data_IF_631513260702
#
_entry.id   IF_631513260702
#
_cell.length_a   1.000
_cell.length_b   1.000
_cell.length_c   1.000
_cell.angle_alpha   90.00
_cell.angle_beta   90.00
_cell.angle_gamma   90.00
#
_symmetry.space_group_name_H-M   'P 1'
#
loop_
_entity.id
_entity.type
_entity.pdbx_description
1 polymer ?
#
# COMPACT_ATOMS: atom_id res chain seq x y z
N UNK A 1 5.50 -29.94 -11.25
CA UNK A 1 6.28 -29.11 -10.26
C UNK A 1 5.31 -27.99 -9.67
N UNK A 2 4.99 -28.08 -8.52
CA UNK A 2 4.09 -26.83 -7.93
C UNK A 2 5.19 -25.80 -7.22
N UNK A 3 5.40 -24.97 -7.82
CA UNK A 3 6.05 -23.94 -7.21
C UNK A 3 5.36 -23.13 -5.93
N UNK A 4 5.73 -23.71 -5.16
CA UNK A 4 5.60 -22.42 -3.67
C UNK A 4 5.51 -21.57 -3.87
N UNK A 5 4.47 -20.91 -4.45
CA UNK A 5 4.50 -19.26 -4.89
C UNK A 5 4.14 -18.72 -3.28
N UNK A 6 5.23 -18.47 -2.69
CA UNK A 6 5.64 -17.98 -1.12
C UNK A 6 5.47 -16.54 -1.74
N UNK A 7 4.11 -15.72 -1.48
CA UNK A 7 3.95 -14.42 -2.00
C UNK A 7 4.94 -13.58 -1.47
N UNK A 8 5.52 -12.73 -2.27
CA UNK A 8 6.92 -12.25 -1.88
C UNK A 8 6.26 -11.17 0.22
N UNK A 9 7.44 -10.84 1.18
CA UNK A 9 7.37 -9.92 1.79
C UNK A 9 6.71 -8.94 1.75
N UNK A 10 5.86 -7.96 2.27
CA UNK A 10 5.36 -6.68 2.35
C UNK A 10 6.88 -5.78 3.09
N UNK A 11 7.17 -4.89 2.82
CA UNK A 11 7.83 -3.66 3.41
C UNK A 11 6.84 -3.22 4.70
N UNK A 12 7.44 -2.92 5.71
CA UNK A 12 6.86 -1.94 6.59
C UNK A 12 5.72 -0.93 5.66
N UNK A 13 6.78 -0.13 4.48
CA UNK A 13 6.37 1.05 3.64
C UNK A 13 5.55 0.45 2.76
N UNK A 14 5.63 -0.56 2.34
CA UNK A 14 4.78 -1.29 1.42
C UNK A 14 3.43 -1.84 1.75
N UNK A 15 3.10 -2.37 2.98
CA UNK A 15 1.98 -2.11 4.18
C UNK A 15 1.27 -1.32 4.52
N UNK A 16 2.11 -0.28 4.98
CA UNK A 16 1.37 0.98 5.32
C UNK A 16 0.55 1.65 3.86
N UNK A 17 1.41 1.63 2.76
CA UNK A 17 0.69 1.32 1.18
C UNK A 17 -0.22 0.84 1.42
N UNK A 18 -0.63 -0.24 1.25
CA UNK A 18 -1.33 -1.27 1.02
C UNK A 18 -2.81 -1.09 1.68
N UNK A 19 -2.33 -0.76 3.27
CA UNK A 19 -3.06 -0.70 4.55
C UNK A 19 -4.07 0.35 4.14
N UNK A 20 -3.61 1.13 4.04
CA UNK A 20 -4.03 3.10 3.34
C UNK A 20 -5.25 2.76 2.32
N UNK A 21 -5.19 1.87 1.52
CA UNK A 21 -5.47 1.52 0.15
C UNK A 21 -7.05 0.89 0.38
N UNK A 22 -6.77 -0.13 1.13
CA UNK A 22 -7.65 -0.78 1.94
C UNK A 22 -8.63 -0.05 2.71
N UNK A 23 -8.44 1.07 3.20
CA UNK A 23 -8.90 1.78 4.14
C UNK A 23 -9.75 2.69 3.20
N UNK A 24 -9.42 2.79 2.11
CA UNK A 24 -10.41 3.87 0.47
C UNK A 24 -9.39 5.10 1.09
N UNK A 25 -7.72 4.91 1.25
CA UNK A 25 -7.39 6.28 1.20
C UNK A 25 -7.14 6.24 -0.61
N UNK A 26 -7.42 7.62 -0.95
CA UNK A 26 -6.97 7.95 -2.29
C UNK A 26 -5.69 8.06 -2.25
N UNK A 27 -4.77 7.67 -3.63
CA UNK A 27 -3.43 7.66 -3.92
C UNK A 27 -2.53 8.95 -3.57
N UNK A 28 -3.49 10.30 -3.47
CA UNK A 28 -2.80 11.36 -2.95
C UNK A 28 -2.51 11.87 -1.97
N UNK A 29 -3.34 10.76 -0.42
CA UNK A 29 -3.03 11.26 0.88
C UNK A 29 -2.21 10.16 1.40
N UNK A 30 -1.68 9.32 0.10
CA UNK A 30 -0.57 8.24 0.46
C UNK A 30 0.34 8.69 1.15
N UNK A 31 1.05 9.97 0.86
CA UNK A 31 2.13 10.70 0.97
C UNK A 31 1.99 11.25 2.53
N UNK A 32 0.69 11.65 2.87
CA UNK A 32 0.31 12.37 4.31
C UNK A 32 0.23 10.97 5.35
N UNK A 33 -0.57 9.99 4.81
CA UNK A 33 -0.15 8.59 5.81
C UNK A 33 0.87 8.54 5.92
N UNK A 34 1.97 7.98 4.92
CA UNK A 34 3.49 7.64 5.58
C UNK A 34 3.75 8.80 6.28
N UNK A 35 3.77 9.86 6.40
CA UNK A 35 4.14 10.93 7.09
C UNK A 35 3.98 11.08 8.94
N UNK A 36 2.42 10.14 8.70
CA UNK A 36 2.07 10.06 9.95
C UNK A 36 2.41 8.63 10.39
N UNK A 37 3.03 7.81 10.32
CA UNK A 37 3.86 6.51 10.52
C UNK A 37 4.89 6.62 10.57
N UNK A 38 5.82 7.83 10.41
CA UNK A 38 7.22 8.02 10.68
C UNK A 38 7.82 7.17 9.12
N UNK A 39 6.92 7.49 8.11
CA UNK A 39 7.35 6.95 7.11
C UNK A 39 7.80 7.64 5.93
N UNK A 40 9.41 7.94 5.43
CA UNK A 40 9.28 9.26 4.12
C UNK A 40 9.05 9.46 3.23
N UNK A 41 7.95 9.87 2.54
CA UNK A 41 7.18 9.44 1.83
C UNK A 41 8.03 10.95 0.99
N UNK A 42 9.10 9.96 0.08
CA UNK A 42 10.13 11.48 -0.84
C UNK A 42 9.24 12.43 -1.67
N UNK A 43 8.21 11.79 -2.27
CA UNK A 43 7.28 12.67 -3.10
C UNK A 43 6.02 11.68 -3.37
N UNK A 44 4.81 12.12 -4.06
CA UNK A 44 3.95 11.83 -4.18
C UNK A 44 4.46 10.71 -5.74
N UNK A 45 5.30 11.19 -6.40
CA UNK A 45 6.25 9.97 -7.62
C UNK A 45 6.90 9.62 -7.13
N UNK A 46 7.34 9.26 -5.61
CA UNK A 46 8.25 7.96 -5.22
C UNK A 46 6.97 6.71 -4.58
N UNK A 47 5.61 7.24 -4.36
CA UNK A 47 4.48 6.39 -3.83
C UNK A 47 4.15 6.15 -5.00
N UNK A 48 3.79 6.40 -6.18
CA UNK A 48 3.45 6.12 -7.41
C UNK A 48 4.08 4.91 -8.28
N UNK A 49 5.54 5.03 -8.21
CA UNK A 49 6.55 3.97 -8.40
C UNK A 49 6.48 2.95 -7.36
N UNK A 50 6.48 3.14 -6.44
CA UNK A 50 6.08 1.75 -5.41
C UNK A 50 5.02 0.83 -5.27
N UNK A 51 3.75 1.97 -5.59
CA UNK A 51 3.13 1.21 -6.12
C UNK A 51 2.78 0.31 -7.33
N UNK A 52 3.58 0.81 -8.61
CA UNK A 52 3.63 0.45 -10.08
C UNK A 52 4.35 -0.96 -9.69
N UNK A 53 5.64 -0.68 -8.45
CA UNK A 53 6.32 -1.87 -8.53
C UNK A 53 5.77 -3.29 -7.92
N UNK A 54 4.98 -2.86 -6.47
CA UNK A 54 3.91 -3.47 -5.86
C UNK A 54 3.35 -4.34 -6.43
N UNK A 55 2.10 -3.74 -7.66
CA UNK A 55 1.35 -4.27 -8.81
C UNK A 55 2.31 -5.59 -9.50
N UNK A 56 3.36 -4.76 -10.10
CA UNK A 56 3.98 -5.87 -10.99
C UNK A 56 4.74 -7.04 -10.02
N UNK A 57 4.79 -6.98 -8.58
CA UNK A 57 5.37 -7.96 -7.78
C UNK A 57 4.19 -8.83 -7.90
N UNK A 58 3.09 -8.38 -8.10
CA UNK A 58 1.72 -9.24 -7.18
C UNK A 58 1.26 -9.76 -8.68
N UNK A 59 1.59 -9.31 -9.37
CA UNK A 59 0.93 -9.23 -10.46
C UNK A 59 -0.93 -9.02 -11.00
N UNK A 60 -0.90 -7.74 -10.96
CA UNK A 60 -1.88 -6.66 -10.57
C UNK A 60 -2.54 -5.42 -11.18
N UNK A 61 -3.49 -5.34 -11.73
CA UNK A 61 -3.18 -4.38 -12.82
C UNK A 61 -3.86 -3.48 -12.21
N UNK A 62 -4.44 -3.38 -11.27
CA UNK A 62 -5.15 -1.72 -10.39
C UNK A 62 -4.40 -1.76 -9.05
N UNK A 63 -5.02 -0.91 -8.26
CA UNK A 63 -4.55 -0.88 -6.78
C UNK A 63 -5.52 -1.48 -6.30
N UNK A 64 -7.02 -1.75 -6.47
CA UNK A 64 -7.92 -2.76 -6.05
C UNK A 64 -7.88 -3.98 -6.29
N UNK A 65 -7.30 -4.15 -6.98
CA UNK A 65 -6.77 -5.85 -7.69
C UNK A 65 -5.94 -6.20 -6.29
N UNK A 66 -4.89 -5.12 -6.04
CA UNK A 66 -3.84 -5.39 -5.37
C UNK A 66 -4.06 -5.66 -3.86
N UNK A 67 -5.43 -4.68 -3.77
CA UNK A 67 -5.78 -4.70 -2.22
C UNK A 67 -6.27 -5.70 -1.91
N UNK A 68 -7.65 -6.33 -2.90
CA UNK A 68 -8.18 -7.68 -2.94
C UNK A 68 -7.21 -8.86 -2.64
N UNK A 69 -6.27 -9.04 -3.42
CA UNK A 69 -4.96 -9.98 -3.14
C UNK A 69 -4.38 -10.06 -1.92
N UNK A 70 -4.34 -9.11 -1.54
CA UNK A 70 -3.55 -8.92 -0.12
C UNK A 70 -4.45 -8.37 1.18
N UNK A 71 -5.66 -8.55 1.00
CA UNK A 71 -6.48 -7.90 2.42
C UNK A 71 -5.99 -9.08 3.44
N UNK A 72 -5.56 -10.41 3.72
CA UNK A 72 -5.22 -10.65 4.29
C UNK A 72 -3.82 -10.20 5.49
N UNK A 73 -3.22 -9.03 4.83
CA UNK A 73 -2.08 -8.92 4.74
C UNK A 73 -2.35 -7.05 5.19
N UNK A 74 -3.49 -6.59 5.30
CA UNK A 74 -3.63 -5.15 5.44
C UNK A 74 -3.66 -5.22 7.26
N UNK A 75 -3.01 -3.92 7.68
CA UNK A 75 -3.22 -3.75 9.21
C UNK A 75 -4.04 -2.74 9.30
N UNK A 76 -4.36 -2.65 10.83
CA UNK A 76 -5.42 -1.38 11.21
C UNK A 76 -4.46 -0.29 11.22
N UNK A 77 -4.98 0.84 10.59
CA UNK A 77 -4.53 2.11 10.61
C UNK A 77 -5.47 3.03 11.12
N UNK A 78 -5.44 3.63 11.78
CA UNK A 78 -5.82 5.37 12.64
C UNK A 78 -5.74 6.12 11.28
N UNK A 79 -6.19 6.37 11.07
CA UNK A 79 -6.52 7.57 9.51
C UNK A 79 -7.82 8.57 10.00
N UNK A 80 -8.25 8.77 10.88
CA UNK A 80 -9.25 9.55 11.22
C UNK A 80 -8.93 10.84 11.16
N UNK A 81 -7.66 10.93 12.17
CA UNK A 81 -7.64 12.67 11.77
C UNK A 81 -6.84 12.66 10.11
N UNK A 82 -6.70 12.23 9.20
CA UNK A 82 -6.39 11.78 7.67
C UNK A 82 -7.39 11.99 6.86
N UNK A 83 -8.60 11.82 7.15
CA UNK A 83 -9.71 12.04 6.65
C UNK A 83 -10.41 13.40 6.37
N UNK A 84 -10.28 14.31 7.42
CA UNK A 84 -10.77 15.17 7.83
C UNK A 84 -10.39 17.14 7.24
N UNK A 85 -9.24 16.64 6.39
CA UNK A 85 -8.67 17.55 5.39
C UNK A 85 -9.40 17.43 3.79
#
# INVERSE_FOLDING_TARGET
MKASSKKPRLTTYERHLLSALAHGMPVGKLPAVLNYYSQEPNSISSVDKNLRKLRKKYNCATNEQLVYDLRNRVIKLDLENLKKE
#
